data_IF_457157853248
#
_entry.id   IF_457157853248
#
_cell.length_a   1.000
_cell.length_b   1.000
_cell.length_c   1.000
_cell.angle_alpha   90.00
_cell.angle_beta   90.00
_cell.angle_gamma   90.00
#
_symmetry.space_group_name_H-M   'P 1'
#
loop_
_entity.id
_entity.type
_entity.pdbx_description
1 polymer ?
#
# COMPACT_ATOMS: atom_id res chain seq x y z
N UNK A 1 -3.96 2.17 5.81
CA UNK A 1 -4.43 1.01 6.36
C UNK A 1 -4.36 0.48 4.69
N UNK A 2 -4.86 -1.04 4.73
CA UNK A 2 -5.83 -1.64 3.69
C UNK A 2 -6.73 -2.30 3.74
N UNK A 3 -7.83 -2.35 2.08
CA UNK A 3 -8.74 -3.26 2.54
C UNK A 3 -8.09 -4.42 1.45
N UNK A 4 -8.51 -5.64 1.68
CA UNK A 4 -8.09 -6.68 0.55
C UNK A 4 -9.04 -8.04 0.79
N UNK A 5 -9.01 -8.38 -0.38
CA UNK A 5 -9.58 -9.72 -0.46
C UNK A 5 -9.00 -10.82 -1.18
N UNK A 6 -8.62 -11.15 -2.91
CA UNK A 6 -8.31 -11.74 -3.28
C UNK A 6 -7.32 -10.69 -3.96
N UNK A 7 -7.31 -9.23 -3.73
CA UNK A 7 -6.83 -8.42 -4.49
C UNK A 7 -6.80 -7.14 -3.88
N UNK A 8 -6.19 -6.13 -3.87
CA UNK A 8 -5.97 -5.15 -3.33
C UNK A 8 -7.00 -3.88 -3.49
N UNK A 9 -7.99 -3.43 -2.94
CA UNK A 9 -9.77 -3.03 -2.86
C UNK A 9 -9.68 -1.91 -2.31
N UNK A 10 -8.73 -1.49 -1.66
CA UNK A 10 -8.21 0.26 -1.08
C UNK A 10 -6.66 0.30 -0.32
N UNK A 11 -6.06 1.13 -0.66
CA UNK A 11 -4.97 2.14 0.39
C UNK A 11 -5.49 3.14 0.96
N UNK A 12 -5.15 3.16 2.04
CA UNK A 12 -4.91 4.48 2.50
C UNK A 12 -4.04 5.02 3.81
N UNK A 13 -4.07 6.43 3.96
CA UNK A 13 -3.19 7.23 4.89
C UNK A 13 -4.10 7.61 5.97
N UNK A 14 -3.83 8.08 7.09
CA UNK A 14 -4.30 8.61 8.04
C UNK A 14 -2.60 9.95 8.28
N UNK A 15 -3.05 11.27 8.38
CA UNK A 15 -2.22 11.87 8.68
C UNK A 15 -2.66 12.44 10.04
N UNK A 16 -1.34 13.11 10.55
CA UNK A 16 -1.17 13.56 12.10
C UNK A 16 -2.53 14.38 12.57
N UNK A 17 -2.75 15.35 11.34
CA UNK A 17 -3.95 15.92 11.64
C UNK A 17 -5.60 15.24 11.84
N UNK A 18 -5.38 14.12 11.87
CA UNK A 18 -6.77 13.26 11.39
C UNK A 18 -7.47 13.17 9.98
N UNK A 19 -6.88 13.93 9.00
CA UNK A 19 -7.14 14.01 7.61
C UNK A 19 -6.50 12.33 6.93
N UNK A 20 -7.69 11.69 6.60
CA UNK A 20 -7.37 10.18 5.97
C UNK A 20 -7.54 10.43 4.15
N UNK A 21 -6.65 10.19 3.67
CA UNK A 21 -6.54 10.53 2.07
C UNK A 21 -6.72 8.91 1.73
N UNK A 22 -7.29 8.66 0.90
CA UNK A 22 -8.04 6.95 0.49
C UNK A 22 -7.99 6.96 -1.10
N UNK A 23 -7.50 5.86 -1.43
CA UNK A 23 -7.58 5.35 -3.11
C UNK A 23 -8.24 3.61 -3.19
N UNK A 24 -9.31 3.51 -3.32
CA UNK A 24 -10.00 2.30 -3.92
C UNK A 24 -11.11 2.03 -3.44
N UNK A 25 -11.90 0.89 -3.90
CA UNK A 25 -13.57 0.66 -3.44
C UNK A 25 -13.45 0.56 -1.60
N UNK A 26 -14.75 -0.19 -1.58
CA UNK A 26 -15.30 -0.19 -0.06
C UNK A 26 -15.04 -2.03 0.06
N UNK A 27 -14.42 -2.95 -1.22
CA UNK A 27 -14.65 -4.53 -0.94
C UNK A 27 -13.82 -4.67 -0.03
N UNK A 28 -13.71 -5.96 0.34
CA UNK A 28 -12.52 -6.64 1.39
C UNK A 28 -12.53 -6.45 2.48
N UNK A 29 -11.66 -6.99 3.27
CA UNK A 29 -11.91 -6.99 4.64
C UNK A 29 -10.67 -5.64 5.12
N UNK A 30 -10.85 -4.78 5.93
CA UNK A 30 -9.91 -3.72 6.26
C UNK A 30 -9.24 -4.18 7.10
N UNK A 31 -7.79 -3.56 7.46
CA UNK A 31 -6.83 -4.16 8.32
C UNK A 31 -5.70 -2.75 8.04
N UNK A 32 -5.28 -1.88 9.33
CA UNK A 32 -4.45 -1.07 9.67
C UNK A 32 -3.54 -1.41 10.20
N UNK A 33 -2.64 -0.88 10.55
CA UNK A 33 -1.16 -0.51 11.20
C UNK A 33 -0.69 0.92 11.53
N UNK A 34 -0.82 0.87 12.67
CA UNK A 34 -0.77 2.65 13.12
C UNK A 34 1.09 2.40 13.57
N UNK A 35 1.28 3.61 13.14
CA UNK A 35 2.76 3.91 13.15
C UNK A 35 3.24 4.28 14.87
N UNK A 36 3.89 3.50 15.22
CA UNK A 36 4.70 4.15 16.49
C UNK A 36 5.41 5.37 16.24
N UNK A 37 5.18 6.29 17.66
CA UNK A 37 6.25 7.78 17.64
C UNK A 37 7.97 7.25 17.15
N UNK A 38 8.11 8.04 15.81
CA UNK A 38 9.70 8.14 14.97
C UNK A 38 9.39 7.28 14.25
N UNK A 39 8.63 6.01 14.07
CA UNK A 39 8.34 4.88 13.33
C UNK A 39 7.93 5.65 11.47
N UNK A 40 8.30 5.04 10.79
CA UNK A 40 7.97 5.38 8.87
C UNK A 40 8.04 4.02 8.18
N UNK A 41 7.32 4.29 7.23
CA UNK A 41 7.51 3.12 6.49
C UNK A 41 8.54 3.58 5.00
N UNK A 42 9.44 2.12 5.28
CA UNK A 42 10.50 2.15 4.57
C UNK A 42 10.28 1.03 3.16
N UNK A 43 9.79 0.26 3.10
CA UNK A 43 9.60 -0.14 1.82
C UNK A 43 8.05 -1.09 1.46
N UNK A 44 7.47 -1.18 0.10
CA UNK A 44 6.56 -2.04 -0.11
C UNK A 44 6.99 -2.77 -0.89
N UNK A 45 6.14 -3.92 -0.55
CA UNK A 45 6.51 -5.43 -1.95
C UNK A 45 4.68 -5.29 -2.72
N UNK A 46 4.93 -5.28 -3.62
CA UNK A 46 3.34 -5.24 -4.44
C UNK A 46 3.72 -6.71 -5.65
N UNK A 47 2.41 -7.23 -5.36
CA UNK A 47 2.47 -7.91 -6.61
C UNK A 47 0.85 -7.82 -7.35
N UNK A 48 1.15 -8.08 -9.22
CA UNK A 48 0.12 -7.42 -10.14
C UNK A 48 -0.19 -8.83 -10.57
N UNK A 49 -1.67 -8.54 -11.27
CA UNK A 49 -1.98 -9.50 -12.29
C UNK A 49 -3.64 -9.26 -13.07
N UNK A 50 -3.62 -9.73 -13.87
CA UNK A 50 -4.22 -9.31 -14.61
C UNK A 50 -5.95 -10.08 -14.11
N UNK A 51 -7.14 -9.18 -14.18
CA UNK A 51 -8.25 -9.19 -13.91
C UNK A 51 -9.52 -9.14 -15.01
N UNK A 52 -10.07 -9.70 -15.59
CA UNK A 52 -10.95 -9.15 -16.22
C UNK A 52 -9.92 -8.48 -17.81
N UNK A 53 -9.06 -8.27 -18.10
CA UNK A 53 -8.18 -8.14 -19.21
C UNK A 53 -7.02 -6.86 -18.51
N UNK A 54 -7.73 -6.30 -17.34
CA UNK A 54 -7.31 -5.17 -16.80
C UNK A 54 -6.17 -5.56 -15.39
N UNK A 55 -4.84 -5.05 -15.81
CA UNK A 55 -3.87 -5.28 -14.83
C UNK A 55 -4.52 -4.79 -13.00
N UNK A 56 -4.69 -4.91 -12.13
CA UNK A 56 -4.80 -5.23 -10.36
C UNK A 56 -3.17 -5.24 -10.27
N UNK A 57 -3.48 -4.80 -8.69
CA UNK A 57 -2.83 -4.96 -7.86
C UNK A 57 -3.32 -6.18 -6.93
N UNK A 58 -2.43 -7.42 -6.52
CA UNK A 58 -3.44 -8.53 -6.43
C UNK A 58 -3.04 -8.34 -4.82
N UNK A 59 -1.86 -8.24 -4.64
CA UNK A 59 -0.88 -8.06 -3.02
C UNK A 59 -0.34 -6.95 -2.68
N UNK A 60 -0.03 -6.16 -1.68
CA UNK A 60 0.60 -5.67 -1.04
C UNK A 60 1.07 -5.57 0.50
N UNK A 61 2.38 -5.69 0.66
CA UNK A 61 3.03 -5.74 1.96
C UNK A 61 3.54 -4.40 1.93
N UNK A 62 3.76 -3.42 3.14
CA UNK A 62 4.58 -2.77 3.59
C UNK A 62 5.17 -3.38 4.86
N UNK A 63 6.72 -2.57 4.96
CA UNK A 63 7.38 -2.77 6.18
C UNK A 63 7.77 -1.41 6.61
N UNK A 64 8.17 -1.35 7.66
CA UNK A 64 7.84 0.09 8.76
C UNK A 64 9.71 0.13 8.87
N UNK A 65 9.94 0.79 9.35
CA UNK A 65 11.84 0.86 10.17
C UNK A 65 11.77 0.26 11.26
N UNK A 66 11.01 -0.75 12.33
CA UNK A 66 10.98 -1.18 12.88
C UNK A 66 10.77 -2.27 12.56
N UNK A 67 10.55 -3.36 11.43
CA UNK A 67 10.02 -4.19 11.01
C UNK A 67 8.43 -4.64 11.17
N UNK A 68 7.90 -3.90 11.87
CA UNK A 68 6.22 -4.21 11.60
C UNK A 68 5.67 -4.26 9.86
N UNK A 69 4.67 -4.89 9.87
CA UNK A 69 4.28 -5.45 8.56
C UNK A 69 2.77 -5.11 8.59
N UNK A 70 2.41 -4.29 7.50
CA UNK A 70 0.59 -4.19 6.91
C UNK A 70 0.58 -4.90 5.37
N UNK A 71 -0.14 -6.67 5.57
CA UNK A 71 -0.40 -6.53 4.45
C UNK A 71 -1.77 -7.45 4.12
N UNK A 72 -1.77 -7.45 2.68
CA UNK A 72 -3.37 -7.94 2.16
C UNK A 72 -2.94 -8.34 0.71
N UNK A 73 -4.36 -9.24 0.25
CA UNK A 73 -4.45 -9.57 -0.87
C UNK A 73 -3.55 -11.33 -1.46
N UNK A 74 -3.43 -11.33 -2.27
CA UNK A 74 -3.33 -12.75 -3.01
C UNK A 74 -1.58 -12.31 -3.47
N UNK A 75 -0.49 -13.15 -3.32
CA UNK A 75 0.59 -13.14 -4.48
C UNK A 75 0.71 -13.57 -5.40
N UNK A 76 1.31 -13.00 -6.69
CA UNK A 76 1.22 -13.45 -8.08
C UNK A 76 2.65 -13.45 -8.71
N UNK A 77 2.90 -14.05 -9.48
CA UNK A 77 4.23 -14.36 -10.52
C UNK A 77 5.02 -12.82 -11.14
N UNK A 78 4.70 -12.10 -10.74
CA UNK A 78 4.73 -10.69 -10.81
C UNK A 78 4.68 -9.55 -10.03
N UNK A 79 5.90 -9.91 -9.04
CA UNK A 79 5.92 -8.92 -8.23
C UNK A 79 7.14 -8.17 -7.72
N UNK A 80 6.85 -6.83 -7.19
CA UNK A 80 8.33 -5.88 -6.76
C UNK A 80 8.26 -5.29 -5.73
N UNK A 81 9.42 -4.93 -5.25
CA UNK A 81 9.98 -4.61 -4.06
C UNK A 81 10.15 -2.36 -4.68
N UNK A 82 9.60 -2.12 -3.57
CA UNK A 82 10.04 -0.18 -3.68
C UNK A 82 10.39 -0.28 -2.48
N UNK A 83 12.03 0.52 -2.85
CA UNK A 83 12.57 0.84 -1.23
C UNK A 83 12.87 2.32 -1.02
N UNK A 84 12.55 3.19 -0.06
CA UNK A 84 12.62 4.62 0.13
C UNK A 84 14.25 4.22 0.07
N UNK A 85 14.56 5.54 -0.64
CA UNK A 85 16.39 5.67 -0.09
C UNK A 85 16.62 5.75 0.93
N UNK A 86 17.95 5.60 1.57
CA UNK A 86 18.90 5.89 3.03
C UNK A 86 18.30 7.69 3.19
N UNK A 87 17.77 7.25 4.37
CA UNK A 87 17.67 8.44 4.79
C UNK A 87 16.04 9.19 3.81
N UNK A 88 15.16 8.51 3.56
CA UNK A 88 13.78 8.69 3.11
C UNK A 88 12.91 7.75 3.52
N UNK A 89 11.82 8.23 3.36
CA UNK A 89 10.37 7.52 3.98
C UNK A 89 9.32 7.41 2.86
N UNK A 90 8.56 6.62 2.82
CA UNK A 90 7.44 6.13 1.99
C UNK A 90 6.29 7.43 2.77
N UNK A 91 5.82 8.74 2.08
CA UNK A 91 5.01 9.41 2.56
C UNK A 91 3.95 9.39 2.06
N UNK A 92 3.21 8.64 0.76
CA UNK A 92 2.17 8.91 0.18
C UNK A 92 2.56 7.18 -0.56
N UNK A 93 1.06 7.75 -1.83
CA UNK A 93 1.05 6.40 -2.61
C UNK A 93 -0.06 7.68 -4.04
N UNK A 94 0.19 7.70 -5.04
CA UNK A 94 -0.17 8.25 -6.33
C UNK A 94 -0.94 6.59 -7.58
N UNK A 95 -1.73 6.94 -8.17
CA UNK A 95 -2.50 6.09 -9.25
C UNK A 95 -3.49 6.00 -9.55
N UNK A 96 -3.88 5.00 -10.24
CA UNK A 96 -5.00 4.52 -10.75
C UNK A 96 -6.29 3.41 -9.70
N UNK A 97 -7.73 3.67 -9.79
CA UNK A 97 -8.40 2.97 -8.82
C UNK A 97 -9.70 3.02 -9.91
N UNK A 98 -10.71 2.06 -9.57
CA UNK A 98 -11.81 1.96 -9.20
C UNK A 98 -12.23 1.22 -8.23
N UNK A 99 -12.96 0.20 -8.27
CA UNK A 99 -13.29 -0.59 -7.30
C UNK A 99 -12.06 -1.58 -6.27
N UNK A 100 -11.25 -1.62 -7.01
CA UNK A 100 -9.68 -1.95 -6.60
C UNK A 100 -8.68 -1.35 -7.31
N UNK A 101 -8.08 -1.17 -6.78
CA UNK A 101 -6.60 -0.55 -7.00
C UNK A 101 -5.84 -1.06 -8.10
N UNK A 102 -5.56 -0.09 -9.21
CA UNK A 102 -5.35 -1.00 -10.88
C UNK A 102 -3.77 -0.49 -10.77
N UNK A 103 -3.30 0.42 -9.95
CA UNK A 103 -2.07 0.58 -10.53
C UNK A 103 -1.44 1.85 -9.12
N UNK A 104 -0.54 1.39 -8.61
CA UNK A 104 0.34 2.45 -7.46
C UNK A 104 1.50 2.65 -7.95
N UNK A 105 2.09 4.05 -7.82
CA UNK A 105 3.02 4.73 -7.05
C UNK A 105 3.33 5.06 -5.97
N UNK A 106 4.56 5.36 -5.20
CA UNK A 106 4.97 5.72 -4.20
C UNK A 106 5.61 7.39 -4.26
N UNK A 107 5.35 7.82 -3.36
CA UNK A 107 6.04 9.50 -3.06
C UNK A 107 6.82 9.21 -1.57
N UNK A 108 8.03 9.49 -2.08
CA UNK A 108 9.32 9.54 -1.38
C UNK A 108 9.45 10.99 -0.54
N UNK A 109 9.88 11.36 0.95
CA UNK A 109 9.86 12.16 1.41
C UNK A 109 11.11 11.98 2.34
N UNK A 110 12.10 12.85 2.66
CA UNK A 110 13.30 13.13 3.25
C UNK A 110 12.51 12.85 4.93
N UNK A 111 13.51 12.05 5.67
CA UNK A 111 13.46 11.81 7.48
C UNK A 111 13.46 12.77 8.25
#
# INVERSE_FOLDING_TARGET
ALRAGSRVDQMSVTLSNGTTLTHGGTGGTASSLTLASGEYVTTAYLCQAQKDGRTRIFYAKFTTSTGRTLAGGTTTSDCVTRTAPSGWQIAGFHGRTGDEVDKVGFIYTQR
#
